data_IF_080130496440
#
_entry.id   IF_080130496440
#
_cell.length_a   1.000
_cell.length_b   1.000
_cell.length_c   1.000
_cell.angle_alpha   90.00
_cell.angle_beta   90.00
_cell.angle_gamma   90.00
#
_symmetry.space_group_name_H-M   'P 1'
#
loop_
_entity.id
_entity.type
_entity.pdbx_description
1 polymer ?
#
# COMPACT_ATOMS: atom_id res chain seq x y z
N UNK A 1 21.89 8.42 -46.79
CA UNK A 1 22.00 7.81 -45.50
C UNK A 1 20.85 8.89 -44.72
N UNK A 2 20.80 10.08 -44.96
CA UNK A 2 19.38 10.51 -44.56
C UNK A 2 18.00 10.09 -44.91
N UNK A 3 17.74 9.32 -45.97
CA UNK A 3 17.16 8.69 -46.45
C UNK A 3 16.45 7.19 -45.66
N UNK A 4 17.55 6.64 -45.46
CA UNK A 4 17.61 5.50 -44.34
C UNK A 4 17.34 5.68 -42.97
N UNK A 5 17.70 6.85 -42.33
CA UNK A 5 17.45 7.05 -40.83
C UNK A 5 15.95 7.38 -41.11
N UNK A 6 15.39 8.40 -41.78
CA UNK A 6 14.44 8.76 -42.03
C UNK A 6 12.79 7.59 -41.73
N UNK A 7 13.74 6.49 -42.87
CA UNK A 7 12.58 5.10 -43.19
C UNK A 7 12.60 4.40 -41.13
N UNK A 8 13.38 4.43 -40.57
CA UNK A 8 13.74 3.51 -39.53
C UNK A 8 13.03 4.77 -38.07
N UNK A 9 13.20 5.92 -38.70
CA UNK A 9 12.51 6.96 -37.08
C UNK A 9 10.88 6.55 -37.42
N UNK A 10 10.31 6.46 -38.80
CA UNK A 10 8.70 6.34 -39.17
C UNK A 10 8.68 5.11 -38.92
N UNK A 11 9.72 3.66 -38.63
CA UNK A 11 8.75 2.50 -38.56
C UNK A 11 9.01 2.63 -36.96
N UNK A 12 10.04 3.26 -36.21
CA UNK A 12 10.25 3.43 -34.55
C UNK A 12 8.71 3.86 -34.29
N UNK A 13 8.11 4.97 -35.09
CA UNK A 13 7.25 5.78 -34.65
C UNK A 13 5.38 5.19 -34.64
N UNK A 14 5.78 4.27 -35.90
CA UNK A 14 4.73 3.71 -35.93
C UNK A 14 4.72 2.77 -35.58
N UNK A 15 5.98 1.53 -34.87
CA UNK A 15 5.34 0.40 -33.70
C UNK A 15 5.58 1.06 -32.27
N UNK A 16 5.60 2.34 -31.61
CA UNK A 16 5.33 2.76 -30.36
C UNK A 16 3.95 3.03 -30.41
N UNK A 17 2.65 3.93 -31.36
CA UNK A 17 1.64 4.13 -31.55
C UNK A 17 0.56 2.91 -32.10
N UNK A 18 1.10 1.35 -32.34
CA UNK A 18 0.64 -0.15 -32.42
C UNK A 18 0.60 -0.27 -30.69
N UNK A 19 1.93 -0.20 -30.14
CA UNK A 19 1.85 -0.52 -28.53
C UNK A 19 1.36 -0.08 -27.94
N UNK A 20 1.08 1.34 -28.40
CA UNK A 20 0.38 1.99 -27.16
C UNK A 20 -1.35 2.03 -27.39
N UNK A 21 -1.49 1.48 -28.31
CA UNK A 21 -2.79 0.94 -28.67
C UNK A 21 -3.34 -0.45 -28.10
N UNK A 22 -2.53 -1.12 -28.02
CA UNK A 22 -2.42 -2.62 -27.77
C UNK A 22 -2.63 -2.36 -26.43
N UNK A 23 -1.65 -1.89 -25.64
CA UNK A 23 -2.23 -1.95 -23.97
C UNK A 23 -3.26 -0.99 -23.71
N UNK A 24 -3.63 0.23 -24.06
CA UNK A 24 -4.81 0.84 -23.78
C UNK A 24 -6.10 -0.13 -23.99
N UNK A 25 -6.25 -1.04 -24.65
CA UNK A 25 -7.67 -2.44 -25.03
C UNK A 25 -7.18 -2.88 -24.24
N UNK A 26 -6.25 -3.73 -23.73
CA UNK A 26 -5.96 -4.59 -23.03
C UNK A 26 -6.44 -4.02 -21.84
N UNK A 27 -6.02 -2.69 -21.10
CA UNK A 27 -6.60 -2.32 -20.30
C UNK A 27 -7.89 -1.91 -20.01
N UNK A 28 -8.67 -1.84 -21.12
CA UNK A 28 -10.35 -1.61 -21.12
C UNK A 28 -11.01 -2.82 -21.41
N UNK A 29 -10.56 -3.67 -21.54
CA UNK A 29 -10.88 -5.18 -21.35
C UNK A 29 -10.59 -5.87 -20.32
N UNK A 30 -9.74 -5.50 -19.60
CA UNK A 30 -9.56 -5.96 -18.07
C UNK A 30 -10.45 -5.18 -17.37
N UNK A 31 -10.84 -3.77 -17.60
CA UNK A 31 -11.72 -3.22 -16.54
C UNK A 31 -12.89 -3.44 -16.84
N UNK A 32 -13.37 -4.24 -18.00
CA UNK A 32 -14.95 -4.46 -17.95
C UNK A 32 -14.71 -5.51 -17.13
N UNK A 33 -13.91 -6.42 -17.51
CA UNK A 33 -13.86 -7.80 -16.90
C UNK A 33 -13.59 -7.78 -15.09
N UNK A 34 -12.68 -6.96 -14.59
CA UNK A 34 -12.78 -6.63 -13.45
C UNK A 34 -14.33 -5.67 -12.78
N UNK A 35 -14.92 -4.94 -13.25
CA UNK A 35 -16.47 -4.62 -13.02
C UNK A 35 -17.63 -5.74 -12.67
N UNK A 36 -17.53 -6.72 -13.63
CA UNK A 36 -17.94 -7.62 -13.89
C UNK A 36 -18.05 -9.10 -12.84
N UNK A 37 -16.64 -8.54 -12.08
CA UNK A 37 -16.47 -9.52 -10.74
C UNK A 37 -14.75 -10.85 -11.21
N UNK A 38 -15.17 -10.91 -12.73
CA UNK A 38 -14.04 -11.82 -13.81
C UNK A 38 -12.64 -11.26 -13.27
N UNK A 39 -12.59 -11.29 -12.00
CA UNK A 39 -11.04 -10.66 -11.40
C UNK A 39 -9.68 -11.25 -11.55
N UNK A 40 -9.99 -12.49 -11.69
CA UNK A 40 -9.07 -13.35 -12.32
C UNK A 40 -8.61 -13.37 -13.77
N UNK A 41 -9.49 -13.02 -14.87
CA UNK A 41 -9.18 -12.98 -16.44
C UNK A 41 -8.87 -11.58 -16.45
N UNK A 42 -9.14 -10.20 -15.36
CA UNK A 42 -8.74 -8.88 -15.42
C UNK A 42 -7.19 -9.18 -15.25
N UNK A 43 -7.04 -9.60 -14.24
CA UNK A 43 -4.96 -9.85 -14.07
C UNK A 43 -4.23 -10.37 -15.16
N UNK A 44 -4.53 -11.43 -15.50
CA UNK A 44 -4.39 -11.33 -16.91
C UNK A 44 -4.24 -10.58 -18.10
N UNK A 45 -5.58 -10.04 -18.07
CA UNK A 45 -5.50 -8.83 -19.27
C UNK A 45 -4.66 -7.74 -18.59
N UNK A 46 -4.35 -7.13 -17.91
CA UNK A 46 -3.64 -6.19 -17.28
C UNK A 46 -1.96 -6.22 -17.02
N UNK A 47 -1.66 -7.95 -17.39
CA UNK A 47 -0.65 -8.78 -16.82
C UNK A 47 -0.27 -8.64 -18.50
N UNK A 48 -1.12 -8.54 -19.56
CA UNK A 48 -0.57 -8.70 -20.94
C UNK A 48 -0.49 -7.17 -21.13
N UNK A 49 -1.41 -6.05 -20.83
CA UNK A 49 -1.27 -4.83 -20.79
C UNK A 49 0.83 -4.61 -20.55
N UNK A 50 0.55 -4.65 -19.15
CA UNK A 50 2.23 -4.71 -19.28
C UNK A 50 3.21 -5.43 -19.84
N UNK A 51 3.04 -6.00 -20.48
CA UNK A 51 3.70 -6.87 -21.58
C UNK A 51 4.09 -6.02 -23.05
N UNK A 52 3.20 -5.41 -23.06
CA UNK A 52 3.52 -4.07 -24.25
C UNK A 52 3.80 -3.17 -23.90
N UNK A 53 3.26 -3.01 -22.54
CA UNK A 53 4.06 -0.97 -21.88
C UNK A 53 4.18 -1.42 -20.61
N UNK A 54 5.74 -1.84 -19.89
CA UNK A 54 5.91 -2.18 -18.66
C UNK A 54 5.89 -1.38 -17.56
N UNK A 55 5.90 0.03 -18.35
CA UNK A 55 5.98 1.32 -17.36
C UNK A 55 4.49 1.76 -17.30
N UNK A 56 3.28 1.30 -17.89
CA UNK A 56 1.90 1.76 -17.66
C UNK A 56 1.50 1.52 -16.12
N UNK A 57 1.19 3.03 -15.95
CA UNK A 57 0.99 3.30 -14.45
C UNK A 57 -0.48 2.85 -14.04
N UNK A 58 -1.28 3.30 -15.10
CA UNK A 58 -2.61 2.59 -15.03
C UNK A 58 -2.96 0.93 -14.96
N UNK A 59 -2.14 0.22 -15.71
CA UNK A 59 -2.28 -0.68 -16.12
C UNK A 59 -1.69 -1.45 -14.73
N UNK A 60 -0.27 -0.69 -13.68
CA UNK A 60 0.22 -1.78 -12.77
C UNK A 60 -0.85 -1.22 -11.44
N UNK A 61 -1.85 -0.10 -11.40
CA UNK A 61 -2.68 0.42 -10.58
C UNK A 61 -3.63 -0.79 -10.72
N UNK A 62 -4.37 -0.86 -11.95
CA UNK A 62 -5.59 -2.13 -12.42
C UNK A 62 -5.07 -3.13 -11.54
N UNK A 63 -4.12 -3.81 -12.43
CA UNK A 63 -3.49 -4.91 -12.09
C UNK A 63 -2.84 -5.22 -10.21
N UNK A 64 -3.15 -4.25 -9.68
CA UNK A 64 -2.71 -4.32 -7.89
C UNK A 64 -4.53 -4.51 -7.86
N UNK A 65 -5.02 -4.08 -7.71
CA UNK A 65 -6.52 -3.38 -7.61
C UNK A 65 -7.02 -5.11 -7.38
N UNK A 66 -6.39 -5.66 -8.82
CA UNK A 66 -7.58 -6.90 -9.06
C UNK A 66 -6.65 -7.93 -8.34
N UNK A 67 -5.53 -8.12 -8.37
CA UNK A 67 -4.45 -8.79 -7.39
C UNK A 67 -5.18 -8.75 -5.96
N UNK A 68 -5.43 -7.54 -5.45
CA UNK A 68 -5.58 -7.55 -3.99
C UNK A 68 -7.10 -8.10 -4.30
N UNK A 69 -8.26 -8.21 -4.75
CA UNK A 69 -9.60 -8.90 -4.65
C UNK A 69 -9.38 -10.45 -4.89
N UNK A 70 -8.40 -10.88 -5.53
CA UNK A 70 -7.92 -12.17 -6.16
C UNK A 70 -7.44 -12.74 -4.43
N UNK A 71 -6.72 -11.84 -4.37
CA UNK A 71 -6.01 -12.66 -2.78
C UNK A 71 -7.77 -12.96 -1.81
N UNK A 72 -8.17 -12.37 -1.66
CA UNK A 72 -9.75 -12.51 -0.44
C UNK A 72 -10.00 -13.93 -1.36
N UNK A 73 -10.33 -13.79 -2.55
CA UNK A 73 -10.86 -15.37 -3.15
C UNK A 73 -10.03 -16.13 -2.56
N UNK A 74 -9.16 -16.56 -3.01
CA UNK A 74 -7.75 -17.43 -2.61
C UNK A 74 -8.10 -17.63 -0.87
N UNK A 75 -7.85 -16.60 0.25
CA UNK A 75 -7.87 -16.68 1.35
C UNK A 75 -9.31 -18.07 1.59
N UNK A 76 -10.36 -17.21 1.04
CA UNK A 76 -11.47 -18.12 1.38
C UNK A 76 -11.52 -19.69 0.34
N UNK A 77 -10.71 -19.46 0.13
CA UNK A 77 -11.11 -21.27 -0.47
C UNK A 77 -11.01 -22.05 0.68
N UNK A 78 -11.54 -23.20 0.50
CA UNK A 78 -11.06 -24.84 1.59
C UNK A 78 -10.37 -25.27 1.26
N UNK A 79 -9.62 -25.37 0.10
CA UNK A 79 -8.79 -26.31 -0.89
C UNK A 79 -7.34 -25.50 -0.52
N UNK A 80 -6.04 -26.38 -0.09
CA UNK A 80 -4.88 -26.20 -0.27
C UNK A 80 -4.66 -26.12 -1.91
N UNK A 81 -3.58 -25.20 -2.01
CA UNK A 81 -2.80 -25.04 -3.40
C UNK A 81 -1.60 -26.05 -3.95
N UNK A 82 -0.99 -25.96 -4.74
CA UNK A 82 0.10 -26.40 -4.80
C UNK A 82 1.01 -25.57 -5.76
N UNK A 83 2.07 -25.28 -5.06
CA UNK A 83 3.24 -24.58 -6.01
C UNK A 83 4.53 -24.81 -5.89
N UNK A 84 4.99 -25.09 -7.18
CA UNK A 84 6.46 -25.69 -7.34
C UNK A 84 6.47 -27.43 -6.55
N UNK A 85 5.68 -27.73 -6.43
CA UNK A 85 5.35 -29.06 -6.03
C UNK A 85 5.02 -29.31 -4.68
N UNK A 86 4.75 -28.30 -3.98
CA UNK A 86 4.69 -28.25 -2.10
C UNK A 86 3.06 -27.57 -2.11
N UNK A 87 2.42 -27.76 -1.36
CA UNK A 87 1.07 -27.73 -0.37
C UNK A 87 1.32 -26.09 0.35
N UNK A 88 0.42 -25.24 -0.47
CA UNK A 88 0.43 -23.75 -0.20
C UNK A 88 -1.10 -23.60 0.53
N UNK A 89 -1.32 -23.31 2.07
CA UNK A 89 -2.36 -23.20 2.33
C UNK A 89 -3.44 -21.65 2.04
N UNK A 90 -4.53 -21.66 2.00
CA UNK A 90 -4.82 -20.26 1.50
C UNK A 90 -4.44 -19.34 2.15
N UNK A 91 -4.22 -19.11 3.31
CA UNK A 91 -3.70 -17.71 3.84
C UNK A 91 -2.11 -17.31 3.07
N UNK A 92 -1.19 -18.95 3.11
CA UNK A 92 0.34 -18.25 2.33
C UNK A 92 0.04 -17.98 1.14
N UNK A 93 -0.95 -18.63 0.01
CA UNK A 93 -1.08 -18.14 -1.46
C UNK A 93 -1.71 -16.85 -1.32
N UNK A 94 -2.73 -16.65 -0.53
CA UNK A 94 -3.53 -15.16 -0.45
C UNK A 94 -2.10 -13.72 -0.23
N UNK A 95 -1.38 -14.34 0.56
CA UNK A 95 -0.40 -13.65 1.39
C UNK A 95 0.40 -13.40 0.30
N UNK A 96 0.96 -14.14 -0.98
CA UNK A 96 1.82 -13.90 -1.83
C UNK A 96 1.22 -12.88 -3.13
N UNK A 97 -0.07 -13.21 -3.11
CA UNK A 97 -1.11 -12.20 -4.06
C UNK A 97 -1.36 -10.88 -3.62
N UNK A 98 -0.98 -10.34 -2.27
CA UNK A 98 -1.18 -9.29 -1.58
C UNK A 98 0.05 -8.31 -1.69
N UNK A 99 1.07 -9.29 -1.53
CA UNK A 99 3.11 -9.16 -1.81
C UNK A 99 2.85 -8.65 -3.16
N UNK A 100 2.22 -9.48 -4.55
CA UNK A 100 2.54 -8.91 -5.91
C UNK A 100 1.40 -7.54 -5.80
N UNK A 101 0.48 -7.80 -5.73
CA UNK A 101 -0.08 -6.20 -5.20
C UNK A 101 0.29 -5.15 -5.04
N UNK A 102 0.97 -5.36 -3.40
CA UNK A 102 1.68 -4.04 -2.54
C UNK A 102 2.93 -3.56 -4.29
N UNK A 103 3.81 -4.62 -4.76
CA UNK A 103 4.60 -4.19 -5.68
C UNK A 103 4.03 -3.39 -7.37
N UNK A 104 2.70 -3.95 -7.17
CA UNK A 104 2.45 -3.56 -8.80
C UNK A 104 1.49 -1.66 -8.00
N UNK A 105 1.22 -1.24 -6.84
CA UNK A 105 0.85 -0.61 -6.45
C UNK A 105 2.27 0.47 -6.35
N UNK A 106 3.40 0.05 -5.81
CA UNK A 106 4.69 0.70 -5.49
C UNK A 106 5.13 1.34 -6.93
N UNK A 107 5.03 -0.28 -8.23
CA UNK A 107 5.59 1.08 -9.32
C UNK A 107 4.82 2.15 -9.91
N UNK A 108 3.35 2.50 -9.22
CA UNK A 108 2.79 3.43 -9.45
C UNK A 108 3.75 4.45 -8.62
N UNK A 109 3.47 4.43 -7.45
CA UNK A 109 4.27 5.10 -6.44
C UNK A 109 5.74 5.56 -6.89
N UNK A 110 6.19 5.14 -7.17
CA UNK A 110 7.84 5.27 -8.62
C UNK A 110 7.53 6.52 -9.65
N UNK A 111 6.57 6.01 -10.37
CA UNK A 111 6.08 6.20 -11.67
C UNK A 111 5.28 7.55 -11.96
N UNK A 112 4.62 8.10 -11.02
CA UNK A 112 3.89 9.16 -11.13
C UNK A 112 4.44 10.55 -10.03
N UNK A 113 3.88 11.89 -10.40
CA UNK A 113 4.04 12.66 -9.47
C UNK A 113 2.27 13.44 -8.98
N UNK A 114 1.51 12.81 -9.76
CA UNK A 114 0.18 12.74 -9.07
C UNK A 114 -0.71 12.78 -7.93
N UNK A 115 -0.63 13.41 -7.10
CA UNK A 115 -0.64 13.78 -5.32
C UNK A 115 -2.05 12.88 -5.33
N UNK A 116 -3.02 12.55 -5.99
CA UNK A 116 -4.22 11.86 -5.60
C UNK A 116 -3.50 10.29 -5.62
N UNK A 117 -3.28 10.50 -7.06
CA UNK A 117 -2.43 8.62 -7.54
C UNK A 117 -1.43 8.50 -6.57
N UNK A 118 -0.60 9.10 -5.91
CA UNK A 118 0.05 8.67 -4.98
C UNK A 118 -0.60 8.31 -3.66
N UNK A 119 -1.39 8.91 -3.28
CA UNK A 119 -2.68 8.93 -2.00
C UNK A 119 -2.80 7.44 -2.09
N UNK A 120 -3.47 7.57 -3.38
CA UNK A 120 -4.04 5.96 -3.35
C UNK A 120 -3.23 4.64 -3.72
N UNK A 121 -2.26 5.22 -4.13
CA UNK A 121 -0.78 4.27 -4.61
C UNK A 121 -0.76 3.86 -2.97
N UNK A 122 -0.09 4.55 -2.19
CA UNK A 122 0.37 4.12 -0.66
C UNK A 122 -0.80 3.64 0.24
N UNK A 123 -2.05 4.24 0.07
CA UNK A 123 -3.21 3.67 0.80
C UNK A 123 -3.03 2.38 0.42
N UNK A 124 -2.79 1.72 -0.59
CA UNK A 124 -3.09 0.41 -1.19
C UNK A 124 -2.19 -0.61 -0.58
N UNK A 125 -1.13 0.01 -1.01
CA UNK A 125 0.26 -0.88 -0.16
C UNK A 125 -0.22 -0.98 0.97
N UNK A 126 -0.22 -0.11 1.93
CA UNK A 126 -0.98 -0.27 3.10
C UNK A 126 -1.55 -1.66 3.77
N UNK A 127 -2.91 -1.37 2.61
CA UNK A 127 -4.24 -2.27 3.21
C UNK A 127 -3.50 -3.73 2.77
N UNK A 128 -2.51 -3.82 1.89
CA UNK A 128 -1.66 -5.54 1.08
C UNK A 128 -0.91 -5.61 2.34
N UNK A 129 -0.52 -5.23 3.16
CA UNK A 129 0.51 -5.33 3.91
C UNK A 129 -0.13 -5.19 5.84
N UNK A 130 -2.02 -4.59 5.49
CA UNK A 130 -2.56 -5.25 6.80
C UNK A 130 -3.23 -6.36 6.56
N UNK A 131 -3.59 -6.55 5.61
CA UNK A 131 -4.27 -7.92 5.17
C UNK A 131 -2.70 -8.69 5.35
N UNK A 132 -1.66 -8.87 4.97
CA UNK A 132 -0.46 -9.52 5.89
C UNK A 132 -0.22 -9.78 7.31
N UNK A 133 -0.58 -8.82 7.59
CA UNK A 133 -0.14 -8.34 9.54
C UNK A 133 1.04 -8.04 9.09
N UNK A 134 1.83 -7.19 8.27
CA UNK A 134 2.77 -6.51 8.50
C UNK A 134 2.57 -5.49 8.89
N UNK A 135 2.22 -4.95 10.16
CA UNK A 135 1.52 -3.86 10.79
C UNK A 135 2.89 -2.55 10.51
N UNK A 136 3.94 -2.85 11.11
CA UNK A 136 4.92 -2.22 10.27
C UNK A 136 4.88 -1.25 9.08
N UNK A 137 4.85 -2.26 7.74
CA UNK A 137 5.33 -1.83 6.83
C UNK A 137 3.52 -0.89 6.78
N UNK A 138 2.24 -1.79 6.69
CA UNK A 138 1.28 -0.66 7.01
C UNK A 138 1.38 0.59 7.33
N UNK A 139 1.97 0.98 8.35
CA UNK A 139 2.07 2.00 8.81
C UNK A 139 2.96 3.02 8.38
N UNK A 140 3.97 2.50 7.50
CA UNK A 140 5.17 3.24 6.73
C UNK A 140 4.23 3.72 5.94
N UNK A 141 3.43 2.81 4.60
CA UNK A 141 2.83 2.87 3.41
C UNK A 141 1.68 4.03 3.99
N UNK A 142 1.01 3.97 4.87
CA UNK A 142 -0.40 4.76 5.24
C UNK A 142 0.21 6.38 5.51
N UNK A 143 1.58 6.39 6.52
CA UNK A 143 2.09 7.54 6.59
C UNK A 143 2.67 8.31 5.42
N UNK A 144 2.86 7.56 4.38
CA UNK A 144 3.10 8.30 2.92
C UNK A 144 1.81 8.25 2.13
N UNK A 145 0.89 7.58 2.47
CA UNK A 145 -0.11 8.19 1.81
C UNK A 145 -0.53 9.65 2.26
N UNK A 146 -1.04 9.50 3.81
CA UNK A 146 -1.42 10.92 4.31
C UNK A 146 -0.51 11.84 4.11
N UNK A 147 0.46 11.75 3.83
CA UNK A 147 1.65 13.03 3.40
C UNK A 147 0.88 13.64 1.73
N UNK A 148 0.08 13.20 1.42
CA UNK A 148 -0.39 13.85 0.11
C UNK A 148 -1.98 13.78 0.29
N UNK A 149 -2.81 12.95 1.06
CA UNK A 149 -3.90 13.27 1.82
C UNK A 149 -4.30 13.29 3.24
N UNK A 150 -3.68 14.24 3.74
CA UNK A 150 -3.68 14.55 5.40
C UNK A 150 -5.68 14.23 5.58
N UNK A 151 -6.45 14.21 4.97
CA UNK A 151 -7.59 14.56 5.21
C UNK A 151 -8.72 13.17 5.40
N UNK A 152 -7.98 11.97 4.39
CA UNK A 152 -8.38 10.66 4.57
C UNK A 152 -8.68 9.95 5.31
N UNK A 153 -9.88 9.52 6.04
CA UNK A 153 -10.24 8.95 7.46
C UNK A 153 -10.64 8.02 7.41
N UNK A 154 -10.47 6.56 5.90
CA UNK A 154 -10.30 5.49 5.81
C UNK A 154 -8.31 5.06 5.95
N UNK A 155 -7.45 6.25 5.12
CA UNK A 155 -6.48 6.09 5.93
C UNK A 155 -5.83 6.13 7.13
N UNK A 156 -6.36 7.18 7.77
CA UNK A 156 -5.97 7.46 9.31
C UNK A 156 -6.89 6.77 9.70
N UNK A 157 -7.89 5.55 9.82
CA UNK A 157 -7.80 4.42 10.35
C UNK A 157 -7.57 3.42 10.48
N UNK A 158 -7.06 3.39 9.39
CA UNK A 158 -6.34 1.89 8.91
C UNK A 158 -4.76 1.85 9.75
N UNK A 159 -4.19 3.46 9.82
CA UNK A 159 -3.18 3.86 10.50
C UNK A 159 -3.19 3.07 11.70
N UNK A 160 -4.07 3.98 12.45
CA UNK A 160 -4.65 3.82 14.21
C UNK A 160 -4.62 2.79 13.88
N UNK A 161 -5.22 1.44 13.56
CA UNK A 161 -5.31 -0.01 13.70
C UNK A 161 -4.33 -0.90 13.37
N UNK A 162 -3.35 -0.05 12.32
CA UNK A 162 -2.19 -1.05 12.00
C UNK A 162 -1.43 -0.77 13.66
N UNK A 163 -1.24 0.54 14.00
CA UNK A 163 -0.01 1.09 15.36
C UNK A 163 -0.89 0.15 16.25
N UNK A 164 -1.84 0.53 17.00
CA UNK A 164 -2.56 -0.84 17.69
C UNK A 164 -2.14 -2.29 17.82
N UNK A 165 -1.74 -2.80 16.37
CA UNK A 165 -1.39 -4.63 16.26
C UNK A 165 -0.23 -4.53 15.84
N UNK A 166 0.34 -3.03 16.17
CA UNK A 166 2.02 -3.35 16.41
C UNK A 166 2.81 -3.89 17.72
N UNK A 167 3.80 -4.80 17.82
CA UNK A 167 4.46 -5.63 18.49
C UNK A 167 4.78 -4.58 19.64
N UNK A 168 4.52 -4.76 20.68
CA UNK A 168 5.36 -3.51 21.48
C UNK A 168 7.01 -3.35 21.52
N UNK A 169 7.62 -4.84 20.99
CA UNK A 169 9.15 -4.57 21.23
C UNK A 169 9.85 -4.06 20.26
N UNK A 170 8.56 -3.95 19.08
CA UNK A 170 9.38 -2.87 18.02
C UNK A 170 8.90 -1.15 17.81
N UNK A 171 8.35 -1.08 19.16
CA UNK A 171 7.99 0.28 19.37
C UNK A 171 9.10 1.04 20.12
N UNK A 172 10.20 1.35 19.06
CA UNK A 172 11.31 2.37 19.29
C UNK A 172 10.90 3.44 20.08
N UNK A 173 11.25 3.54 21.54
CA UNK A 173 11.12 4.85 22.36
C UNK A 173 10.38 5.72 22.32
N UNK A 174 9.12 5.78 23.23
CA UNK A 174 8.44 6.81 23.53
C UNK A 174 6.93 6.72 24.16
N UNK A 175 7.15 6.50 25.65
CA UNK A 175 6.03 7.18 26.72
C UNK A 175 5.55 5.65 27.23
N UNK A 176 6.12 5.43 28.62
CA UNK A 176 4.96 4.55 29.39
C UNK A 176 3.73 5.58 29.79
N UNK A 177 2.04 4.74 29.14
CA UNK A 177 1.36 5.63 30.47
C UNK A 177 1.04 4.00 30.46
N UNK A 178 0.90 3.24 31.86
CA UNK A 178 -0.32 2.30 31.90
C UNK A 178 -1.10 3.22 33.15
N UNK A 179 -2.52 2.79 32.31
CA UNK A 179 -3.93 2.82 32.64
C UNK A 179 -4.40 1.19 33.05
N UNK A 180 -4.54 0.72 33.55
CA UNK A 180 -4.94 -0.59 34.21
C UNK A 180 -6.35 0.31 34.41
N UNK A 181 -7.40 -0.11 33.47
CA UNK A 181 -8.98 -0.42 33.96
C UNK A 181 -9.32 -1.98 34.12
N UNK A 182 -9.57 -2.32 35.01
CA UNK A 182 -9.81 -3.26 35.59
C UNK A 182 -10.71 -4.00 34.88
N UNK A 183 -11.27 -5.56 34.53
CA UNK A 183 -12.17 -6.21 34.40
C UNK A 183 -13.28 -5.97 34.80
N UNK A 184 -14.66 -5.94 34.50
CA UNK A 184 -15.68 -6.26 34.71
C UNK A 184 -16.56 -7.23 34.18
N UNK A 185 -16.63 -8.27 34.87
CA UNK A 185 -17.38 -9.49 34.00
C UNK A 185 -18.67 -9.14 34.21
N UNK A 186 -19.65 -9.32 33.66
CA UNK A 186 -20.93 -10.05 33.26
C UNK A 186 -21.77 -9.49 31.96
N UNK A 187 -22.09 -9.82 30.20
CA UNK A 187 -22.88 -10.84 30.22
C UNK A 187 -23.28 -11.45 28.79
N UNK A 188 -23.66 -12.06 28.81
CA UNK A 188 -23.59 -13.08 27.91
C UNK A 188 -25.06 -12.28 27.25
N UNK A 189 -24.34 -12.13 25.34
CA UNK A 189 -25.28 -12.13 24.41
C UNK A 189 -24.73 -13.13 23.51
N UNK A 190 -25.23 -14.00 22.52
CA UNK A 190 -24.44 -14.50 21.28
C UNK A 190 -24.93 -13.50 20.13
N UNK A 191 -23.48 -13.06 19.65
CA UNK A 191 -23.88 -12.88 18.14
C UNK A 191 -22.36 -12.41 17.64
N UNK A 192 -22.09 -13.56 17.41
CA UNK A 192 -20.26 -13.34 16.72
C UNK A 192 -19.78 -12.46 15.38
N UNK A 193 -19.64 -10.99 15.92
CA UNK A 193 -18.81 -10.28 15.19
C UNK A 193 -17.58 -10.06 15.81
N UNK A 194 -16.47 -10.49 15.22
CA UNK A 194 -15.13 -10.54 15.84
C UNK A 194 -14.91 -9.31 16.79
N UNK A 195 -14.62 -9.89 17.81
CA UNK A 195 -14.41 -8.61 18.94
C UNK A 195 -13.03 -7.72 18.80
N UNK A 196 -12.80 -7.09 17.98
CA UNK A 196 -11.40 -6.22 18.25
C UNK A 196 -11.51 -5.38 17.16
N UNK A 197 -12.12 -4.66 16.60
CA UNK A 197 -12.67 -3.48 16.05
C UNK A 197 -12.71 -2.74 16.53
N UNK A 198 -11.19 -1.66 16.74
CA UNK A 198 -11.42 -0.22 17.35
C UNK A 198 -12.75 0.88 16.62
N UNK A 199 -12.86 1.39 17.73
CA UNK A 199 -14.19 2.13 17.27
C UNK A 199 -13.42 3.25 16.66
N UNK A 200 -14.37 4.02 15.60
CA UNK A 200 -13.53 5.33 15.23
C UNK A 200 -13.01 6.06 15.65
N UNK A 201 -13.43 6.42 17.36
CA UNK A 201 -13.28 7.54 18.24
C UNK A 201 -11.74 7.26 18.72
N UNK A 202 -11.61 5.73 18.93
CA UNK A 202 -10.67 5.55 19.92
C UNK A 202 -9.58 5.21 18.48
N UNK A 203 -9.92 5.19 17.35
CA UNK A 203 -8.85 4.80 16.12
C UNK A 203 -8.08 6.58 16.10
N UNK A 204 -9.41 7.81 16.17
CA UNK A 204 -8.72 9.16 16.44
C UNK A 204 -7.95 9.69 17.33
N UNK A 205 -8.57 9.16 18.43
CA UNK A 205 -7.74 9.89 19.97
C UNK A 205 -6.83 9.00 19.34
N UNK A 206 -6.16 7.69 19.15
CA UNK A 206 -4.88 7.56 18.84
C UNK A 206 -4.37 8.30 17.76
N UNK A 207 -4.66 8.33 16.62
CA UNK A 207 -3.97 8.89 15.90
C UNK A 207 -3.53 10.84 16.19
N UNK A 208 -4.66 10.72 16.98
CA UNK A 208 -4.54 12.44 17.38
C UNK A 208 -3.11 12.77 18.50
N UNK A 209 -3.12 11.54 19.49
CA UNK A 209 -2.18 11.30 20.56
C UNK A 209 -0.76 11.04 19.60
N UNK A 210 -0.47 10.25 18.14
CA UNK A 210 0.90 9.81 17.82
C UNK A 210 1.21 10.90 16.84
N UNK A 211 0.09 11.92 16.30
CA UNK A 211 0.46 13.01 15.41
C UNK A 211 1.32 14.11 16.10
N UNK A 212 0.84 13.65 17.70
CA UNK A 212 1.56 15.08 18.75
C UNK A 212 3.12 14.48 19.24
N UNK A 213 2.98 13.49 19.07
CA UNK A 213 4.17 12.71 19.17
C UNK A 213 4.99 12.97 18.49
N UNK A 214 4.60 12.48 17.04
CA UNK A 214 5.35 12.79 15.93
C UNK A 214 6.09 14.20 15.51
N UNK A 215 5.01 15.75 15.78
CA UNK A 215 5.63 16.58 16.15
C UNK A 215 6.55 16.89 17.05
N UNK A 216 6.32 16.18 17.61
CA UNK A 216 7.54 16.87 19.23
C UNK A 216 8.70 15.89 19.16
N UNK A 217 8.57 14.75 17.62
CA UNK A 217 10.01 13.96 18.01
C UNK A 217 10.65 15.18 16.40
N UNK A 218 9.50 15.80 15.44
CA UNK A 218 10.14 16.65 14.78
C UNK A 218 11.07 18.02 14.99
N UNK A 219 10.07 18.26 16.25
CA UNK A 219 10.20 19.34 16.35
C UNK A 219 12.04 19.57 17.39
N UNK A 220 12.06 18.28 17.95
CA UNK A 220 13.24 18.05 18.48
C UNK A 220 15.02 17.79 17.90
N UNK A 221 14.18 17.24 16.58
CA UNK A 221 15.36 17.10 15.41
C UNK A 221 15.76 18.10 14.55
N UNK A 222 14.49 19.01 14.39
CA UNK A 222 14.99 20.39 14.09
C UNK A 222 15.84 20.86 15.14
N UNK A 223 15.44 20.98 16.47
CA UNK A 223 16.01 21.80 17.24
C UNK A 223 17.86 21.31 17.45
N UNK A 224 17.86 20.01 17.06
CA UNK A 224 19.19 19.47 17.68
C UNK A 224 19.76 19.64 15.88
N UNK A 225 19.45 20.04 14.97
CA UNK A 225 19.79 20.29 13.80
C UNK A 225 20.60 21.55 13.92
N UNK A 226 19.46 22.52 14.25
CA UNK A 226 19.78 24.01 14.82
C UNK A 226 21.06 24.34 15.26
N UNK A 227 21.00 23.15 16.71
CA UNK A 227 22.27 23.64 17.73
C UNK A 227 23.53 23.11 16.92
N UNK A 228 23.40 22.27 16.53
CA UNK A 228 24.69 21.56 15.12
C UNK A 228 25.33 22.04 14.63
N UNK A 229 24.27 23.43 13.79
CA UNK A 229 24.41 24.39 12.79
C UNK A 229 25.36 25.40 13.44
N UNK A 230 25.07 25.68 14.99
CA UNK A 230 25.23 26.83 15.39
C UNK A 230 26.67 26.42 16.69
N UNK A 231 27.19 25.45 16.37
CA UNK A 231 28.61 24.82 16.46
C UNK A 231 30.01 25.86 15.58
N UNK A 232 29.60 27.25 15.60
CA UNK A 232 31.22 27.59 14.72
C UNK A 232 32.21 27.21 15.47
N UNK A 233 32.98 26.26 14.68
CA UNK A 233 34.32 25.86 15.04
C UNK A 233 34.91 27.63 15.25
N UNK A 234 35.49 27.63 16.33
CA UNK A 234 36.15 28.95 15.91
C UNK A 234 37.52 28.11 16.13
N UNK A 235 38.21 29.01 14.85
CA UNK A 235 39.44 28.69 14.27
C UNK A 235 40.53 28.71 15.04
N UNK A 236 41.07 29.01 16.18
CA UNK A 236 42.24 29.29 16.54
C UNK A 236 43.40 28.75 15.55
N UNK A 237 43.75 30.20 15.29
CA UNK A 237 44.92 30.83 14.70
C UNK A 237 46.20 31.35 15.80
#
# INVERSE_FOLDING_TARGET
MQSKLIKIFILILTGLNVAAQKDAQLIYDGNDHYVTGKTFESTELYRNALKENPHNPKAHFNLGNSLYKNAFTLRDSKENFIQAGKKVTPDSMASLVFEEAAQSFAQVANSVSDKDTLHRAWHNIGNCYLQKKEYKNAVDAYKKSLKFNPKDEETRYNLAYALKNLPKDKQGGGGQNQQDQKEDKNDKNKNAQPKNEMSKDQAEQLLKALMREEKKLQEKRKQKQEDAGNTTVEKDW
#
